data_IF_979916478052
#
_entry.id   IF_979916478052
#
_cell.length_a   1.000
_cell.length_b   1.000
_cell.length_c   1.000
_cell.angle_alpha   90.00
_cell.angle_beta   90.00
_cell.angle_gamma   90.00
#
_symmetry.space_group_name_H-M   'P 1'
#
loop_
_entity.id
_entity.type
_entity.pdbx_description
1 polymer ?
#
# COMPACT_ATOMS: atom_id res chain seq x y z
N UNK A 1 -14.27 -7.43 4.58
CA UNK A 1 -13.84 -7.90 3.17
C UNK A 1 -13.04 -7.17 3.00
N UNK A 2 -12.48 -5.70 3.02
CA UNK A 2 -11.69 -4.54 2.04
C UNK A 2 -10.37 -4.87 2.83
N UNK A 3 -10.22 -5.04 5.06
CA UNK A 3 -9.21 -4.66 5.60
C UNK A 3 -8.56 -6.11 4.84
N UNK A 4 -9.02 -7.51 4.57
CA UNK A 4 -8.29 -8.47 4.47
C UNK A 4 -7.80 -8.39 2.92
N UNK A 5 -8.18 -7.64 2.14
CA UNK A 5 -7.62 -7.39 0.53
C UNK A 5 -6.66 -5.94 0.72
N UNK A 6 -6.70 -5.14 1.61
CA UNK A 6 -5.30 -4.03 1.68
C UNK A 6 -4.47 -4.61 2.22
N UNK A 7 -4.66 -5.89 3.45
CA UNK A 7 -3.37 -7.09 3.75
C UNK A 7 -2.69 -7.72 2.97
N UNK A 8 -3.41 -8.67 2.24
CA UNK A 8 -2.89 -9.15 1.70
C UNK A 8 -2.68 -8.72 0.33
N UNK A 9 -2.63 -7.72 -0.26
CA UNK A 9 -1.99 -6.60 -1.18
C UNK A 9 -0.96 -5.51 -0.68
N UNK A 10 -0.80 -4.78 0.30
CA UNK A 10 0.30 -4.92 1.61
C UNK A 10 1.17 -5.85 1.46
N UNK A 11 0.88 -6.38 1.88
CA UNK A 11 1.79 -8.05 2.07
C UNK A 11 2.26 -8.78 0.19
N UNK A 12 1.54 -8.95 -0.20
CA UNK A 12 2.33 -9.01 -1.94
C UNK A 12 3.40 -8.04 -2.10
N UNK A 13 3.26 -6.74 -2.23
CA UNK A 13 3.57 -5.44 -2.04
C UNK A 13 4.89 -5.32 -2.35
N UNK A 14 5.45 -5.71 -0.94
CA UNK A 14 5.79 -5.98 0.01
C UNK A 14 7.02 -7.05 -0.35
N UNK A 15 6.49 -8.04 -0.53
CA UNK A 15 7.13 -9.52 -0.91
C UNK A 15 8.03 -9.12 -2.33
N UNK A 16 7.46 -8.49 -3.20
CA UNK A 16 7.85 -8.13 -4.56
C UNK A 16 8.83 -7.43 -4.31
N UNK A 17 8.76 -5.97 -3.93
CA UNK A 17 9.38 -5.35 -3.03
C UNK A 17 10.96 -5.75 -2.73
N UNK A 18 10.40 -6.69 -1.89
CA UNK A 18 12.19 -7.32 -1.11
C UNK A 18 12.85 -8.57 -2.39
N UNK A 19 11.95 -8.75 -3.08
CA UNK A 19 12.72 -9.65 -3.87
C UNK A 19 13.15 -8.99 -5.27
N UNK A 20 12.42 -7.66 -5.58
CA UNK A 20 13.08 -6.80 -6.79
C UNK A 20 14.54 -6.61 -5.84
N UNK A 21 14.81 -6.18 -4.80
CA UNK A 21 16.53 -5.43 -4.14
C UNK A 21 17.44 -6.40 -4.75
N UNK A 22 17.54 -7.71 -4.36
CA UNK A 22 18.44 -8.76 -4.95
C UNK A 22 18.42 -8.64 -6.38
N UNK A 23 17.62 -8.59 -7.11
CA UNK A 23 17.88 -8.54 -8.81
C UNK A 23 18.20 -7.36 -9.05
N UNK A 24 18.10 -6.06 -8.32
CA UNK A 24 18.35 -4.68 -8.69
C UNK A 24 19.83 -4.64 -8.55
N UNK A 25 20.38 -5.40 -7.35
CA UNK A 25 21.49 -5.24 -6.87
C UNK A 25 22.51 -6.53 -7.77
N UNK A 26 22.51 -7.36 -8.48
CA UNK A 26 22.79 -8.11 -9.33
C UNK A 26 22.71 -7.85 -10.56
N UNK A 27 21.82 -7.17 -11.07
CA UNK A 27 21.80 -5.84 -12.40
C UNK A 27 22.60 -5.58 -12.52
N UNK A 28 23.18 -4.17 -11.26
CA UNK A 28 23.67 -3.68 -11.21
C UNK A 28 25.31 -4.37 -11.19
N UNK A 29 25.70 -4.99 -10.43
CA UNK A 29 26.93 -5.90 -10.42
C UNK A 29 27.55 -6.47 -12.13
N UNK A 30 26.27 -6.82 -12.36
CA UNK A 30 26.55 -7.98 -13.93
C UNK A 30 26.70 -6.69 -15.10
N UNK A 31 26.21 -5.12 -14.82
CA UNK A 31 26.63 -3.95 -15.55
C UNK A 31 27.31 -3.84 -15.21
N UNK A 32 27.71 -3.19 -13.81
CA UNK A 32 29.26 -2.89 -13.77
C UNK A 32 30.91 -3.52 -13.86
N UNK A 33 30.24 -4.79 -13.64
CA UNK A 33 31.51 -5.66 -13.15
C UNK A 33 31.83 -6.53 -14.86
N UNK A 34 30.79 -6.70 -15.33
CA UNK A 34 30.70 -7.71 -16.49
C UNK A 34 30.08 -6.97 -17.69
N UNK A 35 30.01 -5.70 -17.31
CA UNK A 35 29.65 -5.28 -18.92
C UNK A 35 28.59 -5.87 -19.42
N UNK A 36 27.86 -6.57 -19.04
CA UNK A 36 26.72 -7.14 -19.90
C UNK A 36 25.69 -6.42 -20.05
N UNK A 37 25.57 -5.60 -21.38
CA UNK A 37 24.64 -4.33 -21.61
C UNK A 37 23.40 -4.70 -21.53
N UNK A 38 22.51 -6.12 -21.59
CA UNK A 38 21.00 -6.29 -21.53
C UNK A 38 21.05 -6.16 -19.78
N UNK A 39 22.05 -6.17 -18.89
CA UNK A 39 21.56 -6.14 -17.37
C UNK A 39 21.24 -4.65 -16.98
N UNK A 40 21.63 -3.45 -17.75
CA UNK A 40 21.12 -2.34 -17.94
C UNK A 40 19.61 -2.47 -17.46
N UNK A 41 19.27 -2.69 -18.99
CA UNK A 41 17.67 -3.38 -19.31
C UNK A 41 16.64 -3.46 -17.85
N UNK A 42 17.22 -4.84 -17.61
CA UNK A 42 16.67 -5.37 -16.51
C UNK A 42 16.97 -4.44 -15.20
N UNK A 43 17.88 -3.73 -14.72
CA UNK A 43 18.04 -2.86 -13.42
C UNK A 43 17.07 -1.68 -13.93
N UNK A 44 16.89 -0.84 -14.86
CA UNK A 44 15.84 0.42 -15.55
C UNK A 44 14.69 -0.31 -15.06
N UNK A 45 14.06 -1.70 -15.31
CA UNK A 45 12.87 -1.90 -15.18
C UNK A 45 12.56 -2.45 -13.51
N UNK A 46 13.67 -2.61 -12.86
CA UNK A 46 13.57 -3.32 -11.56
C UNK A 46 13.17 -1.51 -10.54
N UNK A 47 14.13 -0.31 -11.24
CA UNK A 47 13.69 1.12 -10.72
C UNK A 47 12.18 1.17 -10.76
N UNK A 48 11.73 1.05 -12.33
CA UNK A 48 10.12 1.70 -12.44
C UNK A 48 9.48 0.88 -11.74
N UNK A 49 10.01 -0.37 -11.62
CA UNK A 49 8.79 -1.23 -10.65
C UNK A 49 8.77 -1.04 -9.34
N UNK A 50 9.97 -0.80 -8.53
CA UNK A 50 10.02 -0.38 -7.34
C UNK A 50 9.49 1.48 -7.17
N UNK A 51 9.41 1.98 -8.05
CA UNK A 51 8.74 3.51 -7.89
C UNK A 51 6.71 2.68 -7.57
N UNK A 52 6.55 2.40 -8.77
CA UNK A 52 4.97 1.66 -8.77
C UNK A 52 4.65 1.06 -7.44
N UNK A 53 5.37 0.20 -6.86
CA UNK A 53 5.06 -0.71 -6.36
C UNK A 53 5.35 0.02 -4.84
N UNK A 54 5.94 1.08 -4.67
CA UNK A 54 5.78 2.42 -3.30
C UNK A 54 4.79 3.07 -3.50
N UNK A 55 4.56 3.50 -4.82
CA UNK A 55 3.23 4.20 -5.08
C UNK A 55 1.94 3.18 -4.71
N UNK A 56 1.79 2.13 -5.41
CA UNK A 56 0.74 1.35 -4.94
C UNK A 56 0.86 0.68 -3.75
N UNK A 57 1.55 0.58 -2.53
CA UNK A 57 1.76 0.18 -1.23
C UNK A 57 0.99 1.51 -0.45
N UNK A 58 1.37 2.71 -1.39
CA UNK A 58 0.53 3.77 -0.40
C UNK A 58 -0.67 3.96 -0.61
N UNK A 59 -0.63 3.90 -1.98
CA UNK A 59 -2.52 3.39 -2.35
C UNK A 59 -2.73 2.89 -2.11
N UNK A 60 -2.65 1.63 -1.34
CA UNK A 60 -3.05 0.42 -0.54
C UNK A 60 -4.21 1.24 0.88
N UNK A 61 -3.81 2.43 1.37
CA UNK A 61 -4.39 3.25 2.24
C UNK A 61 -5.89 3.37 1.98
N UNK A 62 -6.21 4.00 0.66
CA UNK A 62 -7.14 4.08 0.19
C UNK A 62 -8.52 2.97 0.55
N UNK A 63 -7.92 1.65 -0.06
CA UNK A 63 -9.01 0.96 0.71
C UNK A 63 -9.21 0.50 2.28
N UNK A 64 -8.16 0.78 2.91
CA UNK A 64 -8.33 1.10 4.61
C UNK A 64 -9.46 2.01 5.29
N UNK A 65 -9.11 3.40 4.58
CA UNK A 65 -10.22 4.28 4.85
C UNK A 65 -11.30 4.56 4.64
N UNK A 66 -11.40 3.97 2.84
CA UNK A 66 -13.01 4.00 2.59
C UNK A 66 -14.27 3.86 3.63
N UNK A 67 -14.08 2.74 4.14
CA UNK A 67 -15.66 2.56 4.75
C UNK A 67 -14.92 2.74 6.67
N UNK A 68 -13.75 2.85 7.40
CA UNK A 68 -14.02 2.87 8.23
C UNK A 68 -14.33 4.39 8.54
N UNK A 69 -14.10 5.35 8.07
CA UNK A 69 -14.21 7.13 8.25
C UNK A 69 -15.93 6.99 8.06
N UNK A 70 -16.42 6.66 7.11
CA UNK A 70 -18.09 6.99 6.70
C UNK A 70 -18.85 6.31 8.37
N UNK A 71 -18.13 5.04 8.86
CA UNK A 71 -18.99 3.97 9.76
C UNK A 71 -18.70 5.07 10.90
N UNK A 72 -17.74 5.48 11.20
CA UNK A 72 -16.85 6.36 12.63
C UNK A 72 -18.05 7.93 12.41
N UNK A 73 -18.44 8.09 11.71
CA UNK A 73 -18.92 9.13 11.40
C UNK A 73 -20.55 9.19 11.65
N UNK A 74 -20.51 8.34 11.21
CA UNK A 74 -22.44 7.19 11.05
C UNK A 74 -22.42 7.59 12.68
N UNK A 75 -21.98 6.74 13.20
CA UNK A 75 -21.73 5.99 14.92
C UNK A 75 -21.98 7.20 15.80
N UNK A 76 -20.83 8.25 15.58
CA UNK A 76 -20.90 9.37 16.60
C UNK A 76 -22.21 9.95 16.68
N UNK A 77 -22.79 10.40 15.10
CA UNK A 77 -23.95 11.05 14.60
C UNK A 77 -25.26 10.17 15.55
N UNK A 78 -24.82 9.00 15.74
CA UNK A 78 -26.18 8.27 16.57
C UNK A 78 -25.94 8.32 17.59
N UNK A 79 -24.87 8.45 18.07
CA UNK A 79 -24.12 8.56 19.41
C UNK A 79 -24.96 10.01 20.11
N UNK A 80 -24.74 10.83 19.67
CA UNK A 80 -25.39 12.04 19.60
C UNK A 80 -26.53 12.51 19.35
N UNK A 81 -27.06 11.84 18.74
CA UNK A 81 -28.93 12.08 18.69
C UNK A 81 -29.25 11.23 19.68
N UNK A 82 -28.62 10.14 20.34
CA UNK A 82 -29.01 9.47 21.43
C UNK A 82 -29.22 9.85 22.90
N UNK A 83 -28.19 11.03 22.58
CA UNK A 83 -27.49 11.85 24.11
C UNK A 83 -28.60 12.82 24.31
N UNK A 84 -28.73 13.51 22.77
CA UNK A 84 -29.65 14.61 22.92
C UNK A 84 -30.80 14.25 22.68
N UNK A 85 -31.79 13.09 22.84
CA UNK A 85 -33.07 12.30 23.10
C UNK A 85 -32.90 12.38 24.36
N UNK A 86 -32.23 11.76 25.01
CA UNK A 86 -32.13 11.13 26.07
C UNK A 86 -32.86 12.33 27.33
N UNK A 87 -31.34 13.82 26.79
CA UNK A 87 -31.53 14.63 27.60
C UNK A 87 -32.63 16.05 27.33
N UNK A 88 -33.46 15.59 26.53
CA UNK A 88 -35.04 16.42 26.21
C UNK A 88 -36.49 15.20 27.39
N UNK A 89 -36.11 14.52 27.19
CA UNK A 89 -36.90 13.71 27.84
C UNK A 89 -36.71 13.61 29.48
N UNK A 90 -35.76 14.52 30.40
CA UNK A 90 -35.46 14.41 31.53
C UNK A 90 -35.69 16.14 32.18
#
# INVERSE_FOLDING_TARGET
LQGRLSYYLKLTFCTIYLLSVPILLTSFLLYWRVCVTAAYDVFAICEYIGVFLNIAYHGCAFYDIRYKAIFSVRLVEAAQFSENYSRRIM
#
